data_IF_911661200330
#
_entry.id   IF_911661200330
#
_cell.length_a   1.000
_cell.length_b   1.000
_cell.length_c   1.000
_cell.angle_alpha   90.00
_cell.angle_beta   90.00
_cell.angle_gamma   90.00
#
_symmetry.space_group_name_H-M   'P 1'
#
loop_
_entity.id
_entity.type
_entity.pdbx_description
1 polymer ?
#
# COMPACT_ATOMS: atom_id res chain seq x y z
N UNK A 1 8.61 -11.82 8.54
CA UNK A 1 7.37 -11.74 7.39
C UNK A 1 5.90 -11.43 7.52
N UNK A 2 5.15 -11.06 7.48
CA UNK A 2 3.71 -10.77 7.84
C UNK A 2 2.78 -10.64 6.39
N UNK A 3 2.58 -12.10 6.32
CA UNK A 3 1.19 -11.56 4.98
C UNK A 3 -0.07 -12.01 5.35
N UNK A 4 -0.17 -10.77 5.47
CA UNK A 4 -1.97 -10.72 6.76
C UNK A 4 -2.61 -9.63 5.78
N UNK A 5 -2.29 -9.46 4.57
CA UNK A 5 -3.36 -8.93 3.26
C UNK A 5 -4.18 -9.33 2.77
N UNK A 6 -5.47 -8.52 2.66
CA UNK A 6 -6.81 -9.50 1.82
C UNK A 6 -6.60 -8.21 0.94
N UNK A 7 -6.87 -8.99 -0.28
CA UNK A 7 -7.13 -7.90 -1.55
C UNK A 7 -8.59 -7.81 -1.96
N UNK A 8 -9.03 -6.70 -1.83
CA UNK A 8 -10.48 -6.23 -1.67
C UNK A 8 -11.12 -6.45 -3.34
N UNK A 9 -10.13 -6.49 -4.06
CA UNK A 9 -10.71 -7.22 -5.19
C UNK A 9 -11.18 -8.94 -5.34
N UNK A 10 -10.51 -9.85 -4.42
CA UNK A 10 -10.90 -11.24 -4.26
C UNK A 10 -11.84 -11.20 -3.63
N UNK A 11 -11.61 -10.52 -2.53
CA UNK A 11 -13.29 -10.75 -1.19
C UNK A 11 -14.17 -9.73 -1.68
N UNK A 12 -14.30 -9.08 -2.80
CA UNK A 12 -15.51 -8.51 -2.76
C UNK A 12 -16.72 -9.27 -3.39
N UNK A 13 -17.91 -9.31 -3.35
CA UNK A 13 -19.21 -9.83 -3.59
C UNK A 13 -19.33 -11.23 -3.09
N UNK A 14 -18.21 -11.76 -2.26
CA UNK A 14 -18.76 -12.67 -0.80
C UNK A 14 -17.94 -12.14 0.49
N UNK A 15 -18.36 -13.20 1.37
CA UNK A 15 -18.49 -13.21 3.06
C UNK A 15 -16.83 -12.54 3.26
N UNK A 16 -15.89 -13.11 2.23
CA UNK A 16 -14.46 -12.74 2.46
C UNK A 16 -14.51 -11.31 2.93
N UNK A 17 -15.28 -10.58 2.14
CA UNK A 17 -15.36 -9.16 2.52
C UNK A 17 -15.64 -8.49 3.98
N UNK A 18 -16.23 -9.09 4.46
CA UNK A 18 -16.31 -8.79 6.09
C UNK A 18 -15.05 -8.96 6.86
N UNK A 19 -13.83 -9.61 6.46
CA UNK A 19 -12.27 -9.74 6.98
C UNK A 19 -11.59 -8.46 6.52
N UNK A 20 -11.66 -7.81 5.72
CA UNK A 20 -11.29 -7.00 5.02
C UNK A 20 -10.45 -5.75 5.94
N UNK A 21 -11.47 -5.11 6.40
CA UNK A 21 -11.04 -3.85 7.33
C UNK A 21 -10.45 -4.57 8.78
N UNK A 22 -11.18 -5.56 9.27
CA UNK A 22 -10.46 -6.11 10.47
C UNK A 22 -9.20 -6.10 9.76
N UNK A 23 -8.47 -6.97 8.74
CA UNK A 23 -7.17 -6.58 9.01
C UNK A 23 -6.34 -5.62 9.04
N UNK A 24 -6.88 -4.59 8.68
CA UNK A 24 -5.93 -3.32 8.90
C UNK A 24 -5.88 -3.34 10.47
N UNK A 25 -6.74 -3.50 11.27
CA UNK A 25 -6.66 -3.69 12.67
C UNK A 25 -5.89 -4.37 13.50
N UNK A 26 -5.96 -5.87 13.06
CA UNK A 26 -5.09 -6.85 13.48
C UNK A 26 -3.21 -6.73 12.57
N UNK A 27 -3.20 -6.62 11.97
CA UNK A 27 -1.59 -5.60 10.92
C UNK A 27 -1.11 -4.89 11.65
N UNK A 28 -1.87 -3.72 11.96
CA UNK A 28 -1.24 -2.55 12.99
C UNK A 28 -0.66 -3.01 14.43
N UNK A 29 -1.71 -3.97 15.03
CA UNK A 29 -1.51 -4.62 16.31
C UNK A 29 -0.21 -5.62 15.94
N UNK A 30 0.12 -6.30 15.49
CA UNK A 30 0.64 -7.34 15.21
C UNK A 30 1.94 -6.51 15.34
N UNK A 31 2.78 -5.48 14.29
CA UNK A 31 3.45 -4.79 13.56
C UNK A 31 3.83 -4.57 15.21
N UNK A 32 3.36 -3.62 16.21
CA UNK A 32 3.19 -3.03 17.20
C UNK A 32 3.87 -4.17 18.19
N UNK A 33 3.10 -5.27 18.53
CA UNK A 33 3.89 -6.51 19.07
C UNK A 33 5.03 -6.78 18.96
N UNK A 34 5.47 -6.88 17.57
CA UNK A 34 6.99 -7.10 17.30
C UNK A 34 8.18 -5.99 17.34
N UNK A 35 7.83 -5.01 17.05
CA UNK A 35 8.33 -3.96 17.08
C UNK A 35 8.73 -3.98 18.77
N UNK A 36 7.75 -4.00 19.64
CA UNK A 36 8.05 -3.45 20.66
C UNK A 36 8.59 -4.89 21.57
N UNK A 37 8.44 -5.60 20.70
CA UNK A 37 9.37 -6.82 21.77
C UNK A 37 11.34 -7.46 21.28
N UNK A 38 11.10 -5.77 19.84
CA UNK A 38 12.20 -6.31 19.84
C UNK A 38 12.66 -4.71 19.82
N UNK A 39 14.45 -4.68 20.73
CA UNK A 39 15.05 -3.04 20.49
C UNK A 39 15.95 -2.60 19.45
N UNK A 40 14.55 -2.30 18.44
CA UNK A 40 15.10 -1.34 17.53
C UNK A 40 15.51 0.03 17.71
N UNK A 41 16.10 0.87 17.18
CA UNK A 41 16.48 1.77 17.26
C UNK A 41 15.33 3.01 15.70
N UNK A 42 15.10 1.91 14.96
CA UNK A 42 14.25 2.63 13.57
C UNK A 42 13.91 1.75 13.35
N UNK A 43 12.71 1.62 11.96
CA UNK A 43 11.99 1.17 10.87
C UNK A 43 12.06 1.60 10.09
N UNK A 44 12.19 0.57 8.62
CA UNK A 44 11.62 1.06 7.34
C UNK A 44 10.37 0.06 7.53
N UNK A 45 8.74 0.67 6.97
CA UNK A 45 7.91 -0.04 6.84
C UNK A 45 7.03 0.25 5.54
N UNK A 46 7.71 -1.13 5.14
CA UNK A 46 7.01 -1.85 3.24
C UNK A 46 5.91 -1.55 3.07
N UNK A 47 4.90 -1.47 2.72
CA UNK A 47 3.52 -2.05 2.31
C UNK A 47 2.83 -0.93 1.10
N UNK A 48 2.15 -1.58 0.08
CA UNK A 48 1.15 -1.26 -0.98
C UNK A 48 -0.02 -1.51 -0.78
N UNK A 49 -0.85 -2.23 -0.20
CA UNK A 49 -1.79 -2.35 -0.51
C UNK A 49 -3.13 -1.70 0.42
N UNK A 50 -4.38 -1.89 0.05
CA UNK A 50 -6.01 -1.10 0.26
C UNK A 50 -5.86 -0.80 2.23
N UNK A 51 -5.43 -1.91 2.82
CA UNK A 51 -5.14 -2.17 4.12
C UNK A 51 -4.00 -2.52 4.88
N UNK A 52 -2.85 -2.83 3.98
CA UNK A 52 -1.65 -2.77 4.95
C UNK A 52 -1.00 -1.57 5.07
N UNK A 53 -1.19 -0.27 4.07
CA UNK A 53 -0.60 0.64 4.09
C UNK A 53 -1.36 1.32 4.79
N UNK A 54 -2.10 1.99 5.57
CA UNK A 54 -2.99 2.55 6.66
C UNK A 54 -2.69 1.98 8.16
N UNK A 55 -2.92 0.42 8.12
CA UNK A 55 -1.82 -0.38 9.15
C UNK A 55 -0.66 0.07 9.31
N UNK A 56 0.27 -0.09 8.37
CA UNK A 56 1.59 0.27 8.34
C UNK A 56 1.42 2.01 9.23
N UNK A 57 1.01 2.96 8.52
CA UNK A 57 0.92 4.17 9.06
C UNK A 57 0.54 4.36 10.52
N UNK A 58 -0.52 3.80 11.06
CA UNK A 58 -1.35 3.65 12.64
C UNK A 58 -0.31 3.20 13.07
N UNK A 59 0.86 1.91 13.04
CA UNK A 59 1.78 1.09 13.52
C UNK A 59 3.01 2.35 13.95
N UNK A 60 3.32 3.05 12.76
CA UNK A 60 4.42 4.21 12.64
C UNK A 60 3.88 5.35 14.17
N UNK A 61 2.79 5.63 13.78
CA UNK A 61 2.38 7.07 14.71
C UNK A 61 1.93 6.15 15.98
N UNK A 62 1.94 4.93 16.27
CA UNK A 62 1.62 4.10 17.80
C UNK A 62 3.11 3.55 18.26
N UNK A 63 4.19 3.53 17.33
CA UNK A 63 5.27 3.28 17.87
C UNK A 63 5.88 4.35 18.29
N UNK A 64 5.74 5.48 17.77
CA UNK A 64 6.43 7.03 17.75
C UNK A 64 8.39 6.67 18.17
N UNK A 65 8.62 6.05 17.09
CA UNK A 65 10.38 5.76 17.51
C UNK A 65 10.61 6.27 15.33
N UNK A 66 11.82 6.53 15.53
CA UNK A 66 12.52 6.68 14.09
C UNK A 66 12.13 5.82 13.10
N UNK A 67 11.24 6.65 11.69
CA UNK A 67 10.83 5.27 10.95
C UNK A 67 10.22 6.22 9.64
N UNK A 68 10.21 5.23 8.69
CA UNK A 68 10.18 5.53 7.43
C UNK A 68 9.38 4.52 6.97
N UNK A 69 8.02 4.91 5.85
CA UNK A 69 7.19 4.39 5.36
C UNK A 69 7.89 3.80 3.69
N UNK A 70 7.89 2.88 3.29
CA UNK A 70 8.37 2.94 1.64
C UNK A 70 7.65 2.22 0.79
N UNK A 71 6.66 2.69 -0.17
CA UNK A 71 5.63 1.88 -0.80
C UNK A 71 6.03 1.28 -1.44
N UNK A 72 5.08 0.29 -1.49
CA UNK A 72 5.55 -0.90 -2.81
C UNK A 72 5.75 -1.54 -3.66
N UNK A 73 4.97 0.02 -4.50
CA UNK A 73 4.69 0.76 -5.47
C UNK A 73 3.37 0.26 -6.03
N UNK A 74 3.24 1.02 -7.41
CA UNK A 74 2.26 0.91 -8.28
C UNK A 74 2.27 -0.13 -8.87
N UNK A 75 1.18 -1.35 -9.33
CA UNK A 75 1.28 -2.25 -10.40
C UNK A 75 1.18 -1.68 -11.85
N UNK A 76 1.71 -2.10 -12.65
CA UNK A 76 1.70 -1.83 -13.71
C UNK A 76 0.16 -1.74 -14.98
N UNK A 77 -0.20 -1.36 -15.47
CA UNK A 77 -1.47 -0.98 -16.38
C UNK A 77 -1.54 -2.55 -17.29
N UNK A 78 -2.62 -3.21 -17.41
CA UNK A 78 -2.54 -3.91 -18.74
C UNK A 78 -2.52 -2.92 -20.04
N UNK A 79 -2.97 -3.93 -20.79
CA UNK A 79 -2.91 -3.45 -22.59
C UNK A 79 -4.00 -2.59 -22.84
N UNK A 80 -3.90 -1.71 -23.33
CA UNK A 80 -5.01 -0.02 -23.73
C UNK A 80 -5.01 0.46 -22.34
N UNK A 81 -4.40 0.49 -21.38
CA UNK A 81 -4.12 1.02 -19.93
C UNK A 81 -5.55 0.30 -19.17
N UNK A 82 -5.58 -0.87 -19.36
CA UNK A 82 -6.75 -1.67 -18.48
C UNK A 82 -6.16 -2.20 -17.41
N UNK A 83 -7.36 -1.67 -16.43
CA UNK A 83 -6.66 -1.76 -14.46
C UNK A 83 -8.39 -2.48 -13.94
N UNK A 84 -8.08 -3.10 -12.82
CA UNK A 84 -8.90 -3.55 -12.33
C UNK A 84 -10.22 -2.86 -11.78
N UNK A 85 -10.37 -1.44 -12.23
CA UNK A 85 -11.24 -0.82 -12.05
C UNK A 85 -12.33 -0.77 -12.85
N UNK A 86 -12.03 -1.18 -14.74
CA UNK A 86 -12.49 -1.26 -15.35
C UNK A 86 -13.60 -2.59 -15.69
N UNK A 87 -13.27 -3.57 -14.45
CA UNK A 87 -13.51 -5.36 -14.95
C UNK A 87 -14.98 -5.26 -14.16
N UNK A 88 -15.25 -3.93 -13.49
CA UNK A 88 -16.64 -4.06 -12.92
C UNK A 88 -17.98 -3.87 -14.33
N UNK A 89 -17.37 -2.92 -15.17
CA UNK A 89 -17.70 -2.17 -16.16
C UNK A 89 -17.79 -3.80 -17.31
N UNK A 90 -16.77 -4.33 -17.27
CA UNK A 90 -16.59 -5.69 -17.94
C UNK A 90 -17.77 -6.95 -17.85
N UNK A 91 -17.61 -6.67 -16.49
CA UNK A 91 -18.55 -7.69 -15.80
C UNK A 91 -20.24 -7.54 -16.18
N UNK A 92 -20.65 -6.08 -15.88
CA UNK A 92 -21.88 -5.70 -16.21
C UNK A 92 -22.04 -5.82 -18.17
N UNK A 93 -21.11 -5.64 -19.00
CA UNK A 93 -21.16 -6.14 -20.38
C UNK A 93 -21.50 -8.06 -20.43
N UNK A 94 -20.49 -8.61 -20.17
CA UNK A 94 -20.94 -9.75 -20.09
C UNK A 94 -22.14 -10.58 -19.24
N UNK A 95 -22.84 -9.87 -18.34
CA UNK A 95 -24.21 -10.09 -17.54
C UNK A 95 -25.01 -9.73 -19.06
N UNK A 96 -25.31 -8.65 -19.47
CA UNK A 96 -25.92 -8.16 -20.69
C UNK A 96 -25.44 -8.67 -22.07
N UNK A 97 -24.53 -9.40 -21.92
CA UNK A 97 -24.23 -10.64 -23.36
C UNK A 97 -24.02 -9.21 -24.38
N UNK A 98 -23.52 -8.38 -23.99
CA UNK A 98 -22.38 -7.83 -25.01
C UNK A 98 -21.26 -8.11 -25.16
N UNK A 99 -20.48 -8.78 -24.94
CA UNK A 99 -19.58 -9.51 -24.78
C UNK A 99 -19.34 -10.84 -24.68
N UNK A 100 -18.45 -11.50 -25.02
CA UNK A 100 -18.53 -13.29 -24.71
C UNK A 100 -17.49 -13.37 -23.59
N UNK A 101 -17.79 -14.59 -23.23
CA UNK A 101 -16.93 -15.00 -21.79
C UNK A 101 -15.62 -15.37 -22.04
N UNK A 102 -15.08 -15.77 -23.13
CA UNK A 102 -13.57 -15.51 -23.66
C UNK A 102 -13.03 -14.14 -23.79
N UNK A 103 -14.14 -13.24 -24.00
CA UNK A 103 -13.28 -11.80 -24.24
C UNK A 103 -13.19 -11.05 -22.53
N UNK A 104 -14.37 -11.29 -21.65
CA UNK A 104 -14.13 -11.09 -20.61
C UNK A 104 -13.28 -11.54 -19.37
N UNK A 105 -12.94 -12.88 -19.44
CA UNK A 105 -11.81 -13.99 -19.57
C UNK A 105 -10.26 -13.19 -19.61
N UNK A 106 -10.46 -12.96 -20.69
CA UNK A 106 -9.21 -12.31 -20.94
C UNK A 106 -9.03 -10.46 -20.18
N UNK A 107 -10.28 -9.78 -20.23
CA UNK A 107 -10.15 -8.90 -19.38
C UNK A 107 -9.81 -9.06 -17.79
N UNK A 108 -10.60 -10.06 -16.96
CA UNK A 108 -9.89 -10.50 -15.97
C UNK A 108 -8.52 -10.48 -15.98
N UNK A 109 -8.16 -11.39 -16.68
CA UNK A 109 -6.98 -11.98 -17.01
C UNK A 109 -5.52 -10.55 -16.96
N UNK A 110 -5.94 -9.65 -17.64
CA UNK A 110 -5.18 -8.97 -18.35
C UNK A 110 -4.83 -7.56 -17.72
N UNK A 111 -6.25 -7.23 -16.70
CA UNK A 111 -6.45 -6.04 -15.67
C UNK A 111 -5.62 -6.48 -14.47
N UNK A 112 -4.74 -7.69 -13.84
CA UNK A 112 -3.74 -7.42 -12.95
C UNK A 112 -2.44 -8.82 -13.94
N UNK A 113 -1.93 -7.50 -14.61
CA UNK A 113 -0.64 -8.48 -14.84
C UNK A 113 0.88 -8.37 -14.55
N UNK A 114 0.67 -8.02 -13.11
CA UNK A 114 1.77 -7.39 -12.88
C UNK A 114 1.57 -7.54 -11.27
N UNK A 115 2.93 -7.40 -10.09
CA UNK A 115 2.69 -6.75 -9.03
C UNK A 115 2.52 -5.15 -8.90
N UNK A 116 2.59 -5.20 -7.53
CA UNK A 116 2.27 -3.66 -7.08
C UNK A 116 0.75 -3.41 -6.76
N UNK A 117 0.25 -2.04 -5.87
CA UNK A 117 -0.76 -2.24 -5.61
C UNK A 117 -1.70 -1.97 -7.14
N UNK A 118 -3.30 -1.71 -6.77
CA UNK A 118 -3.62 -1.64 -8.43
C UNK A 118 -3.33 -0.43 -9.17
N UNK A 119 -3.93 -1.14 -10.38
CA UNK A 119 -3.10 0.38 -11.50
C UNK A 119 -3.85 1.65 -11.33
N UNK A 120 -4.87 1.60 -10.97
CA UNK A 120 -5.85 2.86 -10.27
C UNK A 120 -5.53 3.69 -9.57
N UNK A 121 -6.14 4.88 -8.84
CA UNK A 121 -5.71 5.78 -7.83
C UNK A 121 -7.42 5.53 -7.19
N UNK A 122 -7.02 4.37 -6.24
CA UNK A 122 -7.83 3.62 -5.25
C UNK A 122 -7.48 3.59 -4.16
N UNK A 123 -7.56 3.08 -2.87
CA UNK A 123 -7.51 3.55 -1.39
C UNK A 123 -5.89 3.22 -1.44
N UNK A 124 -5.33 2.12 -2.10
CA UNK A 124 -3.62 1.74 -2.37
C UNK A 124 -3.51 2.85 -1.90
N UNK A 125 -3.06 3.47 -3.47
CA UNK A 125 -2.40 4.57 -3.90
C UNK A 125 -2.51 6.05 -3.23
N UNK A 126 -4.11 5.76 -3.26
CA UNK A 126 -4.67 6.90 -2.42
C UNK A 126 -3.46 7.54 -1.00
N UNK A 127 -3.25 6.08 -0.27
CA UNK A 127 -2.78 5.84 1.39
C UNK A 127 -1.01 5.96 1.05
N UNK A 128 -0.62 5.62 -0.45
CA UNK A 128 0.76 5.85 -0.66
C UNK A 128 1.35 7.21 -0.21
N UNK A 129 0.38 8.01 -1.52
CA UNK A 129 0.48 9.14 -1.84
C UNK A 129 0.07 10.50 -0.21
N UNK A 130 -0.80 9.40 0.72
CA UNK A 130 -1.16 10.43 2.12
C UNK A 130 -0.14 10.42 2.89
N UNK A 131 0.62 8.70 2.76
CA UNK A 131 2.44 8.55 3.44
C UNK A 131 3.21 9.63 3.58
N UNK A 132 3.21 9.87 1.87
CA UNK A 132 4.66 10.81 1.69
C UNK A 132 3.88 12.44 1.82
N UNK A 133 2.68 12.41 2.22
CA UNK A 133 2.34 13.89 1.84
C UNK A 133 2.29 14.23 3.77
N UNK A 134 2.06 13.29 4.39
CA UNK A 134 2.49 13.24 5.86
C UNK A 134 3.83 13.52 6.07
N UNK A 135 4.58 13.66 5.37
CA UNK A 135 6.29 13.17 5.56
C UNK A 135 6.85 12.24 6.00
N UNK A 136 6.04 10.95 6.08
CA UNK A 136 6.69 10.01 6.37
C UNK A 136 7.23 9.08 5.73
N UNK A 137 7.37 9.36 4.33
CA UNK A 137 7.86 8.80 3.05
C UNK A 137 8.77 9.36 2.06
N UNK A 138 9.17 8.88 1.45
CA UNK A 138 10.38 9.39 0.97
C UNK A 138 9.54 10.52 -0.58
N UNK A 139 9.77 11.80 -1.07
CA UNK A 139 9.24 12.46 -2.02
C UNK A 139 9.42 12.03 -2.78
N UNK A 140 8.40 11.65 -3.68
CA UNK A 140 8.22 11.22 -5.44
C UNK A 140 8.24 9.75 -5.08
N UNK A 141 8.00 9.40 -4.03
CA UNK A 141 8.10 7.69 -3.55
C UNK A 141 7.02 7.14 -3.98
N UNK A 142 5.35 7.82 -3.39
CA UNK A 142 4.23 7.51 -3.86
C UNK A 142 3.82 6.77 -4.71
N UNK A 143 4.09 7.10 -6.26
CA UNK A 143 3.79 6.72 -7.38
C UNK A 143 4.61 5.60 -8.50
N UNK A 144 5.40 5.67 -7.68
CA UNK A 144 6.80 4.30 -8.31
C UNK A 144 6.21 3.32 -8.69
N UNK A 145 5.81 2.70 -10.36
CA UNK A 145 5.86 1.46 -10.20
C UNK A 145 6.44 0.43 -9.81
N UNK A 146 6.08 -0.92 -9.00
CA UNK A 146 6.46 -1.72 -9.27
C UNK A 146 7.07 -2.48 -10.06
N UNK A 147 7.65 -2.72 -10.93
CA UNK A 147 8.30 -3.16 -11.42
C UNK A 147 9.70 -2.37 -12.25
N UNK A 148 9.27 -1.31 -11.66
CA UNK A 148 10.76 -0.63 -12.11
C UNK A 148 12.09 -0.80 -11.19
N UNK A 149 13.41 -0.64 -11.56
CA UNK A 149 14.35 -0.39 -11.02
C UNK A 149 14.48 0.92 -9.86
N UNK A 150 13.82 1.64 -10.23
CA UNK A 150 13.62 3.06 -9.21
C UNK A 150 13.13 2.78 -7.75
N UNK A 151 12.06 1.78 -7.89
CA UNK A 151 11.60 1.57 -6.23
C UNK A 151 12.48 0.78 -5.88
N UNK A 152 13.73 -0.60 -6.46
CA UNK A 152 14.54 -0.82 -5.38
C UNK A 152 15.89 0.64 -4.71
N UNK A 153 15.90 1.67 -5.84
CA UNK A 153 16.49 2.57 -5.24
C UNK A 153 16.07 3.06 -4.28
N UNK A 154 14.84 3.40 -4.77
CA UNK A 154 14.22 4.19 -3.10
C UNK A 154 14.19 3.73 -2.65
N UNK A 155 13.67 2.13 -2.09
CA UNK A 155 14.00 1.26 -1.20
C UNK A 155 15.30 1.40 -0.35
N UNK A 156 16.73 1.50 -0.96
CA UNK A 156 17.48 1.54 -0.69
C UNK A 156 17.75 2.57 -0.02
N UNK A 157 17.44 4.24 -0.35
CA UNK A 157 17.75 5.21 0.34
C UNK A 157 16.47 5.57 1.08
N UNK A 158 15.51 4.57 1.27
CA UNK A 158 14.55 4.48 2.78
C UNK A 158 15.55 4.15 3.61
N UNK A 159 16.24 3.08 3.74
CA UNK A 159 16.82 2.68 4.69
C UNK A 159 17.82 3.01 5.06
N UNK A 160 19.02 3.95 4.17
CA UNK A 160 19.82 5.27 4.77
C UNK A 160 18.96 6.13 5.68
N UNK A 161 17.97 6.82 4.77
CA UNK A 161 17.01 7.43 6.34
C UNK A 161 16.68 7.26 7.59
N UNK A 162 16.46 6.04 7.49
CA UNK A 162 16.32 5.67 8.63
C UNK A 162 16.97 5.80 9.45
N UNK A 163 18.60 5.50 9.23
CA UNK A 163 19.50 5.09 9.51
C UNK A 163 19.86 6.47 10.24
N UNK A 164 19.56 8.04 9.14
CA UNK A 164 19.61 9.18 9.89
C UNK A 164 18.46 9.42 10.99
N UNK A 165 17.12 9.37 10.72
CA UNK A 165 16.53 9.67 11.51
C UNK A 165 16.82 8.95 13.22
N UNK A 166 17.43 7.88 12.70
CA UNK A 166 17.74 7.06 14.63
C UNK A 166 19.04 7.85 15.24
N UNK A 167 19.75 8.59 14.64
CA UNK A 167 20.66 9.50 14.76
C UNK A 167 20.38 10.43 15.45
N UNK A 168 19.15 11.28 14.72
CA UNK A 168 18.82 12.48 15.03
C UNK A 168 17.59 12.07 15.71
N UNK A 169 17.09 10.96 16.37
CA UNK A 169 15.98 10.97 17.07
C UNK A 169 14.63 11.25 16.74
N UNK A 170 14.52 11.75 15.48
CA UNK A 170 13.53 12.44 15.20
C UNK A 170 12.09 10.86 15.16
N UNK A 171 11.10 11.54 15.04
CA UNK A 171 10.26 10.37 15.50
C UNK A 171 8.96 11.22 14.55
N UNK A 172 7.91 10.49 14.31
CA UNK A 172 7.12 10.62 13.81
C UNK A 172 6.07 12.01 14.75
N UNK A 173 5.96 11.75 15.85
CA UNK A 173 4.94 13.17 16.41
C UNK A 173 5.82 14.49 16.62
N UNK A 174 7.44 14.27 16.12
CA UNK A 174 7.90 15.49 15.60
C UNK A 174 7.81 16.02 14.29
N UNK A 175 6.83 15.83 13.25
CA UNK A 175 6.65 15.63 11.91
C UNK A 175 5.43 15.78 11.82
N UNK A 176 4.29 14.96 12.46
CA UNK A 176 3.06 14.94 12.49
C UNK A 176 2.49 15.91 13.46
N UNK A 177 2.75 17.12 13.55
CA UNK A 177 2.22 18.00 14.99
C UNK A 177 0.53 18.58 14.38
N UNK A 178 0.25 19.06 15.06
CA UNK A 178 -1.10 19.59 15.21
C UNK A 178 -1.01 20.97 14.32
N UNK A 179 0.09 21.51 14.30
CA UNK A 179 0.80 23.14 13.42
C UNK A 179 0.59 22.46 12.11
N UNK A 180 1.18 21.14 11.17
CA UNK A 180 1.49 20.82 10.47
C UNK A 180 0.10 20.18 9.71
N UNK A 181 -1.26 19.87 10.27
CA UNK A 181 -2.70 19.78 9.63
C UNK A 181 -3.33 21.03 9.71
N UNK A 182 -2.96 21.98 10.50
CA UNK A 182 -3.94 23.36 10.39
C UNK A 182 -2.81 24.18 9.20
#
# INVERSE_FOLDING_TARGET
DFVTDICDGEAQGHDGMNYSLVSRDIMAAMIEIHVKATPFDAGVFIASCDKSVPAHLMAIARLDMPAIFMPGGIMKAGPNLLTLEQIGTYSAQYERKEITEEQFMVYKRDACPDCGACSFMGTASTMQVMAEALGIALPGSALIPAHLPELKETARKAGEHALGLAKEELKPSDIMTIQAFE
#
